data_IF_866536833083
#
_entry.id   IF_866536833083
#
_cell.length_a   1.000
_cell.length_b   1.000
_cell.length_c   1.000
_cell.angle_alpha   90.00
_cell.angle_beta   90.00
_cell.angle_gamma   90.00
#
_symmetry.space_group_name_H-M   'P 1'
#
loop_
_entity.id
_entity.type
_entity.pdbx_description
1 polymer ?
#
# COMPACT_ATOMS: atom_id res chain seq x y z
N UNK A 1 73.53 -31.65 -50.17
CA UNK A 1 73.83 -30.72 -49.10
C UNK A 1 73.50 -28.95 -48.94
N UNK A 2 72.17 -28.95 -48.21
CA UNK A 2 71.68 -27.45 -48.06
C UNK A 2 70.14 -27.66 -48.04
N UNK A 3 69.94 -27.53 -46.76
CA UNK A 3 68.88 -27.77 -46.02
C UNK A 3 68.23 -26.75 -45.55
N UNK A 4 66.77 -26.24 -46.18
CA UNK A 4 65.85 -24.81 -45.55
C UNK A 4 65.62 -24.93 -44.29
N UNK A 5 66.02 -23.29 -43.55
CA UNK A 5 65.48 -23.63 -42.05
C UNK A 5 64.43 -22.61 -41.91
N UNK A 6 62.89 -23.20 -42.20
CA UNK A 6 62.26 -22.49 -41.64
C UNK A 6 61.97 -22.59 -40.70
N UNK A 7 62.06 -21.36 -39.74
CA UNK A 7 61.65 -20.56 -39.00
C UNK A 7 59.71 -20.37 -38.31
N UNK A 8 59.39 -21.65 -37.62
CA UNK A 8 58.22 -21.35 -36.97
C UNK A 8 58.16 -20.31 -35.88
N UNK A 9 57.33 -19.20 -35.99
CA UNK A 9 57.28 -18.26 -35.04
C UNK A 9 56.33 -18.51 -34.39
N UNK A 10 56.31 -19.59 -33.35
CA UNK A 10 55.34 -19.94 -32.19
C UNK A 10 54.84 -18.16 -31.74
N UNK A 11 53.21 -18.33 -32.08
CA UNK A 11 52.60 -17.32 -31.26
C UNK A 11 51.95 -17.63 -29.92
N UNK A 12 52.77 -16.71 -29.18
CA UNK A 12 52.25 -16.58 -27.30
C UNK A 12 51.03 -16.49 -27.30
N UNK A 13 50.34 -17.22 -27.08
CA UNK A 13 48.76 -17.26 -26.76
C UNK A 13 48.50 -16.19 -25.66
N UNK A 14 47.78 -15.22 -26.19
CA UNK A 14 47.36 -14.14 -24.77
C UNK A 14 45.96 -14.83 -23.91
N UNK A 15 45.92 -14.36 -23.02
CA UNK A 15 45.80 -14.75 -21.99
C UNK A 15 44.13 -13.69 -21.97
N UNK A 16 43.31 -14.56 -22.61
CA UNK A 16 41.66 -13.52 -22.45
C UNK A 16 41.67 -13.37 -20.99
N UNK A 17 41.96 -11.97 -20.77
CA UNK A 17 40.60 -11.44 -19.57
C UNK A 17 39.83 -12.13 -19.05
N UNK A 18 39.17 -12.83 -17.96
CA UNK A 18 38.14 -13.54 -17.29
C UNK A 18 37.05 -12.01 -17.28
N UNK A 19 36.70 -11.55 -18.53
CA UNK A 19 35.57 -10.87 -18.44
C UNK A 19 34.46 -11.18 -17.23
N UNK A 20 34.26 -10.84 -15.89
CA UNK A 20 33.71 -11.05 -15.11
C UNK A 20 32.04 -10.41 -15.60
N UNK A 21 30.98 -11.98 -16.62
CA UNK A 21 30.08 -11.24 -16.65
C UNK A 21 29.26 -11.11 -15.60
N UNK A 22 28.86 -9.20 -15.24
CA UNK A 22 27.87 -8.94 -14.54
C UNK A 22 26.47 -9.37 -15.15
N UNK A 23 25.98 -9.98 -14.53
CA UNK A 23 24.91 -10.76 -14.73
C UNK A 23 23.71 -10.19 -15.23
N UNK A 24 23.42 -10.21 -16.41
CA UNK A 24 22.09 -9.26 -17.40
C UNK A 24 21.30 -9.22 -16.14
N UNK A 25 21.07 -10.06 -15.54
CA UNK A 25 19.57 -10.64 -14.79
C UNK A 25 19.77 -9.72 -13.33
N UNK A 26 20.25 -9.07 -13.04
CA UNK A 26 20.90 -7.78 -11.70
C UNK A 26 19.18 -7.23 -11.60
N UNK A 27 17.71 -6.94 -12.25
CA UNK A 27 16.81 -6.27 -11.54
C UNK A 27 15.61 -7.13 -11.87
N UNK A 28 15.81 -8.42 -11.83
CA UNK A 28 14.69 -9.50 -11.75
C UNK A 28 14.26 -9.85 -9.88
N UNK A 29 15.24 -9.86 -9.05
CA UNK A 29 14.78 -9.81 -7.67
C UNK A 29 14.43 -8.54 -7.38
N UNK A 30 15.05 -7.58 -7.38
CA UNK A 30 14.74 -6.46 -6.96
C UNK A 30 13.25 -5.90 -7.43
N UNK A 31 12.56 -6.10 -8.80
CA UNK A 31 11.43 -5.96 -9.56
C UNK A 31 9.82 -6.99 -8.71
N UNK A 32 10.47 -8.66 -8.33
CA UNK A 32 10.00 -9.49 -7.68
C UNK A 32 9.92 -8.88 -6.29
N UNK A 33 10.60 -8.65 -5.36
CA UNK A 33 10.94 -8.48 -3.95
C UNK A 33 9.84 -7.14 -3.81
N UNK A 34 10.42 -5.95 -4.41
CA UNK A 34 9.57 -4.99 -3.96
C UNK A 34 8.07 -4.66 -4.57
N UNK A 35 7.30 -5.56 -5.61
CA UNK A 35 5.86 -5.78 -5.84
C UNK A 35 5.42 -6.79 -4.96
N UNK A 36 6.43 -7.81 -4.48
CA UNK A 36 5.36 -8.79 -3.73
C UNK A 36 5.44 -7.78 -1.89
N UNK A 37 5.93 -7.42 -1.81
CA UNK A 37 6.13 -6.22 -0.25
C UNK A 37 4.77 -5.46 -0.84
N UNK A 38 4.21 -4.84 -2.02
CA UNK A 38 3.35 -4.10 -2.38
C UNK A 38 2.29 -4.52 -2.54
N UNK A 39 2.29 -5.60 -2.86
CA UNK A 39 1.04 -6.90 -2.71
C UNK A 39 0.70 -7.47 -1.56
N UNK A 40 1.84 -7.56 -0.38
CA UNK A 40 1.52 -7.87 1.22
C UNK A 40 0.96 -7.18 1.59
N UNK A 41 1.51 -5.61 1.81
CA UNK A 41 1.10 -4.66 2.81
C UNK A 41 -0.55 -4.09 2.18
N UNK A 42 -0.49 -4.24 0.84
CA UNK A 42 -2.19 -3.78 0.57
C UNK A 42 -2.87 -5.07 0.95
N UNK A 43 -2.86 -6.24 0.86
CA UNK A 43 -3.36 -6.80 1.14
C UNK A 43 -3.74 -7.30 2.99
N UNK A 44 -3.19 -6.73 3.56
CA UNK A 44 -2.70 -6.70 4.92
C UNK A 44 -3.97 -5.62 5.24
N UNK A 45 -3.59 -4.31 4.60
CA UNK A 45 -4.45 -3.30 4.87
C UNK A 45 -5.76 -3.34 4.57
N UNK A 46 -6.15 -4.00 3.14
CA UNK A 46 -7.63 -4.29 2.80
C UNK A 46 -8.15 -5.31 4.19
N UNK A 47 -7.20 -6.03 4.78
CA UNK A 47 -7.55 -6.88 5.97
C UNK A 47 -8.17 -6.13 6.73
N UNK A 48 -7.63 -4.99 7.26
CA UNK A 48 -7.68 -4.22 8.17
C UNK A 48 -8.85 -3.72 8.02
N UNK A 49 -9.09 -2.95 6.82
CA UNK A 49 -10.28 -2.23 6.35
C UNK A 49 -11.27 -3.39 6.63
N UNK A 50 -11.29 -4.20 5.75
CA UNK A 50 -12.68 -4.95 6.10
C UNK A 50 -13.02 -5.73 7.58
N UNK A 51 -11.98 -5.59 8.50
CA UNK A 51 -12.63 -5.88 9.91
C UNK A 51 -12.95 -4.96 10.31
N UNK A 52 -12.53 -3.72 9.90
CA UNK A 52 -13.35 -2.16 10.50
C UNK A 52 -14.92 -2.11 9.75
N UNK A 53 -14.99 -2.24 8.93
CA UNK A 53 -16.32 -2.34 8.14
C UNK A 53 -17.10 -3.56 8.80
N UNK A 54 -16.59 -4.88 9.09
CA UNK A 54 -17.47 -5.98 10.00
C UNK A 54 -17.52 -6.03 11.01
N UNK A 55 -17.26 -5.17 12.02
CA UNK A 55 -17.60 -4.31 12.96
C UNK A 55 -18.29 -2.67 12.90
N UNK A 56 -18.18 -1.80 12.27
CA UNK A 56 -19.17 -0.85 12.00
C UNK A 56 -20.58 -1.52 11.63
N UNK A 57 -20.55 -2.79 10.74
CA UNK A 57 -22.28 -3.90 10.42
C UNK A 57 -22.64 -4.15 11.70
N UNK A 58 -21.61 -4.84 12.43
CA UNK A 58 -21.97 -5.76 14.04
C UNK A 58 -22.61 -4.74 14.25
N UNK A 59 -22.01 -3.03 14.99
CA UNK A 59 -22.55 -2.57 15.96
C UNK A 59 -23.84 -1.90 15.60
N UNK A 60 -24.28 -1.49 13.89
CA UNK A 60 -25.14 -1.21 13.88
C UNK A 60 -26.32 -2.22 13.67
N UNK A 61 -26.20 -3.31 13.17
CA UNK A 61 -27.09 -4.50 13.32
C UNK A 61 -27.34 -5.15 14.52
N UNK A 62 -26.74 -5.44 15.13
CA UNK A 62 -26.64 -6.60 16.51
C UNK A 62 -26.57 -5.45 17.67
N UNK A 63 -25.72 -4.67 17.96
CA UNK A 63 -25.66 -3.56 19.04
C UNK A 63 -26.53 -2.69 19.47
N UNK A 64 -26.58 -1.74 18.14
CA UNK A 64 -27.43 -0.92 18.19
C UNK A 64 -27.37 0.44 19.30
N UNK A 65 -26.57 0.17 20.80
CA UNK A 65 -26.63 1.32 21.76
C UNK A 65 -25.95 0.84 22.69
N UNK A 66 -24.93 1.38 23.34
CA UNK A 66 -24.18 1.33 24.61
C UNK A 66 -24.65 2.24 25.76
N UNK A 67 -24.94 1.76 26.87
CA UNK A 67 -25.35 2.17 28.01
C UNK A 67 -24.26 2.98 28.78
N UNK A 68 -24.50 4.55 29.01
CA UNK A 68 -23.42 5.10 29.46
C UNK A 68 -24.06 5.59 30.97
N UNK A 69 -22.88 5.56 32.25
CA UNK A 69 -23.17 6.19 33.26
C UNK A 69 -23.47 7.54 32.99
N UNK A 70 -24.53 8.22 34.19
CA UNK A 70 -24.03 9.52 33.47
C UNK A 70 -25.28 10.06 35.21
N UNK A 71 -25.19 11.18 35.59
CA UNK A 71 -25.64 11.71 37.26
C UNK A 71 -27.17 11.67 37.04
N UNK A 72 -27.70 11.86 36.47
CA UNK A 72 -29.43 11.79 35.51
C UNK A 72 -30.23 10.68 35.90
N UNK A 73 -28.94 9.14 36.09
CA UNK A 73 -29.12 7.62 35.50
C UNK A 73 -28.59 7.27 33.75
N UNK A 74 -28.70 6.46 34.09
CA UNK A 74 -27.91 5.41 32.61
C UNK A 74 -28.85 5.94 31.80
N UNK A 75 -28.06 5.90 30.35
CA UNK A 75 -28.61 6.31 29.42
C UNK A 75 -28.16 5.24 28.27
N UNK A 76 -29.01 5.18 26.95
CA UNK A 76 -28.48 4.97 25.76
C UNK A 76 -28.24 5.58 24.52
N UNK A 77 -26.78 5.51 24.44
CA UNK A 77 -26.27 6.28 23.22
C UNK A 77 -26.24 5.15 22.07
N UNK A 78 -26.52 5.78 20.67
CA UNK A 78 -26.30 5.15 19.48
C UNK A 78 -25.55 4.82 18.98
N UNK A 79 -25.18 3.34 18.40
CA UNK A 79 -23.75 3.01 18.06
C UNK A 79 -23.13 3.57 17.06
N UNK A 80 -23.98 4.47 16.00
CA UNK A 80 -23.66 5.56 14.87
C UNK A 80 -24.02 7.16 15.37
N UNK A 81 -23.17 7.95 14.76
CA UNK A 81 -23.51 9.56 14.89
C UNK A 81 -24.02 9.28 13.81
N UNK A 82 -24.97 10.67 13.65
CA UNK A 82 -25.67 11.23 12.89
C UNK A 82 -24.86 11.42 11.37
N UNK A 83 -23.36 12.04 11.60
CA UNK A 83 -22.61 12.31 10.66
C UNK A 83 -21.10 11.68 10.71
N UNK A 84 -21.45 10.13 10.19
CA UNK A 84 -20.26 9.06 10.08
C UNK A 84 -19.73 9.58 8.65
N UNK A 85 -18.20 10.05 8.64
CA UNK A 85 -17.49 10.35 7.06
C UNK A 85 -17.19 8.81 7.32
N UNK A 86 -17.37 8.21 5.87
CA UNK A 86 -17.09 6.95 5.78
C UNK A 86 -16.09 6.83 4.29
N UNK A 87 -16.03 7.80 3.48
CA UNK A 87 -15.66 8.17 2.23
C UNK A 87 -13.94 7.89 2.38
N UNK A 88 -13.00 8.26 3.39
CA UNK A 88 -11.69 7.77 3.55
C UNK A 88 -11.52 6.32 3.74
N UNK A 89 -12.55 5.46 4.20
CA UNK A 89 -12.61 4.04 4.67
C UNK A 89 -12.68 3.41 3.12
N UNK A 90 -13.54 4.23 1.79
CA UNK A 90 -13.87 3.68 0.74
C UNK A 90 -12.68 4.15 -0.80
N UNK A 91 -11.94 5.39 -0.21
CA UNK A 91 -10.59 5.53 -0.80
C UNK A 91 -9.48 4.73 -0.68
N UNK A 92 -9.22 4.58 1.21
CA UNK A 92 -8.22 3.34 1.12
C UNK A 92 -8.42 2.35 1.11
N UNK A 93 -9.27 2.06 0.69
CA UNK A 93 -10.01 0.12 0.27
C UNK A 93 -9.44 0.65 -1.10
N UNK A 94 -9.82 1.83 -1.90
CA UNK A 94 -9.35 1.60 -3.56
C UNK A 94 -8.16 1.52 -3.85
N UNK A 95 -7.25 2.17 -2.80
CA UNK A 95 -5.52 1.92 -2.75
C UNK A 95 -5.22 0.61 -2.26
N UNK A 96 -5.45 -0.18 -1.28
CA UNK A 96 -5.56 -1.74 -1.13
C UNK A 96 -5.42 -2.49 -1.96
N UNK A 97 -6.80 -2.38 -2.80
CA UNK A 97 -7.30 -3.35 -3.54
C UNK A 97 -6.05 -3.03 -5.26
N UNK A 98 -6.06 -1.74 -5.13
CA UNK A 98 -5.08 -1.67 -6.34
C UNK A 98 -3.45 -2.04 -6.47
N UNK A 99 -2.98 -1.59 -5.01
CA UNK A 99 -1.74 -2.13 -5.05
C UNK A 99 -1.56 -3.63 -4.83
N UNK A 100 -2.76 -4.14 -4.49
CA UNK A 100 -2.75 -5.91 -4.42
C UNK A 100 -2.42 -6.31 -5.51
N UNK A 101 -3.14 -5.84 -6.27
CA UNK A 101 -3.42 -6.44 -7.92
C UNK A 101 -2.11 -5.56 -8.31
N UNK A 102 -1.88 -4.38 -8.57
CA UNK A 102 -0.53 -4.13 -8.95
C UNK A 102 0.73 -4.84 -8.78
N UNK A 103 0.89 -5.34 -7.36
CA UNK A 103 2.16 -5.97 -6.84
C UNK A 103 1.98 -7.40 -7.66
N UNK A 104 1.01 -7.75 -7.63
CA UNK A 104 0.54 -9.37 -8.36
C UNK A 104 1.20 -9.07 -9.88
N UNK A 105 0.74 -8.23 -11.03
CA UNK A 105 1.31 -7.51 -11.86
C UNK A 105 2.59 -7.56 -12.60
N UNK A 106 3.14 -6.73 -11.19
CA UNK A 106 4.91 -6.62 -11.01
C UNK A 106 5.41 -7.60 -10.79
N UNK A 107 5.39 -8.90 -9.94
CA UNK A 107 5.63 -10.37 -9.90
C UNK A 107 5.67 -11.08 -11.47
N UNK A 108 4.46 -11.41 -11.97
CA UNK A 108 4.50 -11.72 -13.43
C UNK A 108 5.14 -10.68 -14.43
N UNK A 109 5.32 -9.36 -14.09
CA UNK A 109 5.80 -8.90 -15.38
C UNK A 109 7.95 -8.94 -14.94
N UNK A 110 7.94 -8.94 -13.82
CA UNK A 110 9.14 -9.47 -13.14
C UNK A 110 9.85 -11.04 -13.92
N UNK A 111 9.08 -11.76 -13.73
CA UNK A 111 9.00 -13.40 -14.02
C UNK A 111 9.32 -13.38 -15.84
N UNK A 112 8.39 -12.37 -16.19
CA UNK A 112 8.30 -12.58 -17.78
C UNK A 112 9.69 -12.21 -18.04
N UNK A 113 10.22 -10.72 -17.71
CA UNK A 113 11.45 -10.05 -18.24
C UNK A 113 12.78 -10.91 -17.65
N UNK A 114 12.82 -11.46 -16.93
CA UNK A 114 14.24 -12.40 -16.27
C UNK A 114 14.96 -13.13 -17.03
N UNK A 115 14.59 -13.60 -18.18
CA UNK A 115 15.59 -14.20 -19.43
C UNK A 115 15.55 -13.49 -21.24
N UNK A 116 14.40 -12.06 -20.89
CA UNK A 116 14.35 -11.94 -21.77
C UNK A 116 15.06 -10.78 -22.38
N UNK A 117 15.33 -10.80 -23.53
CA UNK A 117 16.70 -9.64 -24.35
C UNK A 117 16.10 -8.54 -24.98
N UNK A 118 14.67 -8.33 -24.48
CA UNK A 118 13.75 -7.74 -25.94
C UNK A 118 13.01 -6.69 -24.81
N UNK A 119 12.88 -5.50 -25.86
CA UNK A 119 11.67 -4.56 -25.15
C UNK A 119 10.64 -5.10 -24.89
N UNK A 120 9.78 -4.80 -23.22
CA UNK A 120 8.64 -5.38 -22.77
C UNK A 120 7.74 -4.37 -22.99
N UNK A 121 6.87 -4.28 -23.70
CA UNK A 121 5.46 -3.71 -23.69
C UNK A 121 4.73 -3.42 -21.92
N UNK A 122 4.76 -4.81 -21.34
CA UNK A 122 4.54 -5.02 -20.00
C UNK A 122 5.11 -4.12 -18.98
N UNK A 123 6.71 -4.02 -18.96
CA UNK A 123 7.37 -2.98 -18.19
C UNK A 123 6.64 -1.85 -18.45
N UNK A 124 6.55 -1.21 -19.70
CA UNK A 124 5.99 0.56 -19.64
C UNK A 124 4.30 0.40 -18.78
N UNK A 125 3.81 -0.49 -18.94
CA UNK A 125 2.71 -0.18 -18.31
C UNK A 125 2.95 -0.33 -16.94
N UNK A 126 3.19 -1.50 -16.52
CA UNK A 126 3.60 -1.67 -15.31
C UNK A 126 4.35 -0.16 -14.70
N UNK A 127 5.25 0.64 -15.34
CA UNK A 127 5.66 1.91 -14.75
C UNK A 127 4.64 2.61 -14.95
N UNK A 128 3.96 2.81 -15.75
CA UNK A 128 2.25 3.99 -15.62
C UNK A 128 1.99 3.91 -14.47
N UNK A 129 1.38 2.48 -14.27
CA UNK A 129 0.26 1.97 -13.54
C UNK A 129 0.83 2.35 -11.85
N UNK A 130 2.17 2.29 -11.48
CA UNK A 130 3.31 2.28 -10.80
C UNK A 130 3.12 3.60 -10.02
N UNK A 131 3.28 4.59 -11.56
CA UNK A 131 3.01 6.02 -10.94
C UNK A 131 1.48 6.40 -10.84
N UNK A 132 0.90 6.06 -11.56
CA UNK A 132 -0.56 6.25 -10.92
C UNK A 132 -1.09 5.65 -9.19
N UNK A 133 -0.48 4.69 -9.25
CA UNK A 133 0.20 4.35 -7.99
C UNK A 133 0.22 5.00 -6.96
N UNK A 134 1.63 5.91 -7.11
CA UNK A 134 1.75 6.63 -6.10
C UNK A 134 0.73 8.01 -6.16
N UNK A 135 0.47 8.62 -7.00
CA UNK A 135 -0.72 9.57 -6.47
C UNK A 135 -1.80 9.24 -6.22
N UNK A 136 -2.64 7.81 -6.48
CA UNK A 136 -3.60 7.66 -6.11
C UNK A 136 -3.30 7.24 -4.38
N UNK A 137 -2.21 6.79 -3.95
CA UNK A 137 -1.89 6.10 -2.49
C UNK A 137 -1.76 7.68 -2.08
N UNK A 138 -0.55 8.75 -2.24
CA UNK A 138 -0.63 10.21 -1.92
C UNK A 138 -2.07 10.91 -1.72
N UNK A 139 -2.70 10.87 -2.64
CA UNK A 139 -4.33 11.35 -2.44
C UNK A 139 -4.76 10.42 -1.43
N UNK A 140 -4.77 9.33 -1.19
CA UNK A 140 -5.85 8.77 0.15
C UNK A 140 -4.86 9.18 1.25
N UNK A 141 -3.61 9.06 1.05
CA UNK A 141 -2.60 9.26 2.61
C UNK A 141 -3.50 10.66 3.36
N UNK A 142 -3.04 11.67 2.04
CA UNK A 142 -3.51 12.98 2.66
C UNK A 142 -4.90 12.86 3.17
N UNK A 143 -5.55 12.76 2.46
CA UNK A 143 -7.45 12.61 2.60
C UNK A 143 -7.83 12.23 3.73
N UNK A 144 -7.46 11.14 4.00
CA UNK A 144 -7.24 9.83 5.63
C UNK A 144 -6.86 10.45 6.87
N UNK A 145 -5.69 10.65 6.45
CA UNK A 145 -4.90 12.00 7.91
C UNK A 145 -6.04 13.48 8.05
N UNK A 146 -5.98 13.98 6.86
CA UNK A 146 -6.82 15.65 7.00
C UNK A 146 -8.08 15.25 7.55
N UNK A 147 -8.87 14.66 7.54
CA UNK A 147 -10.14 14.39 8.04
C UNK A 147 -10.37 13.09 9.34
N UNK A 148 -9.20 12.55 9.88
CA UNK A 148 -9.06 12.39 10.82
C UNK A 148 -8.46 13.24 11.84
N UNK A 149 -7.76 14.18 11.14
CA UNK A 149 -7.14 14.89 12.07
C UNK A 149 -8.35 16.12 12.21
N UNK A 150 -9.18 16.60 11.10
CA UNK A 150 -10.59 17.69 11.36
C UNK A 150 -11.07 17.15 12.72
N UNK A 151 -11.51 15.98 12.77
CA UNK A 151 -12.63 15.15 13.65
C UNK A 151 -11.94 14.96 14.90
N UNK A 152 -10.39 15.23 15.18
CA UNK A 152 -9.73 14.82 16.25
C UNK A 152 -9.76 15.95 17.24
N UNK A 153 -10.01 15.16 18.89
CA UNK A 153 -10.61 15.76 19.85
C UNK A 153 -11.99 16.17 20.06
N UNK A 154 -12.61 15.89 18.89
CA UNK A 154 -14.00 16.51 19.37
C UNK A 154 -14.22 14.87 20.34
N UNK A 155 -15.27 15.29 20.96
CA UNK A 155 -15.85 14.78 22.68
C UNK A 155 -17.84 14.59 22.60
N UNK A 156 -17.76 13.54 22.53
CA UNK A 156 -19.61 13.70 23.07
C UNK A 156 -19.77 14.45 23.95
N UNK A 157 -20.72 15.53 23.90
CA UNK A 157 -21.50 15.75 25.45
C UNK A 157 -22.43 15.26 26.11
N UNK A 158 -22.03 14.56 27.32
CA UNK A 158 -23.45 13.76 27.95
C UNK A 158 -23.99 14.50 28.11
N UNK A 159 -24.63 15.79 28.88
CA UNK A 159 -25.85 15.98 28.58
C UNK A 159 -26.73 16.34 27.23
N UNK A 160 -26.29 16.30 25.77
CA UNK A 160 -27.04 16.61 24.62
C UNK A 160 -26.62 15.16 24.43
N UNK A 161 -26.00 13.73 24.81
CA UNK A 161 -26.70 12.64 24.06
C UNK A 161 -27.61 12.44 25.11
N UNK A 162 -27.65 12.09 26.59
CA UNK A 162 -28.59 12.06 27.00
C UNK A 162 -30.00 12.53 27.05
N UNK A 163 -30.38 13.94 26.64
CA UNK A 163 -31.00 14.55 26.30
C UNK A 163 -32.06 13.92 24.66
N UNK A 164 -31.22 13.34 24.20
CA UNK A 164 -31.14 13.12 22.87
C UNK A 164 -31.20 11.68 22.61
N UNK A 165 -31.88 10.81 23.10
CA UNK A 165 -32.15 9.52 23.34
C UNK A 165 -32.90 8.88 22.33
N UNK A 166 -32.37 7.97 21.45
CA UNK A 166 -33.08 6.93 20.81
C UNK A 166 -32.66 7.54 19.14
N UNK A 167 -32.20 8.52 19.27
CA UNK A 167 -31.03 9.44 17.64
C UNK A 167 -30.10 9.07 17.62
N UNK A 168 -29.79 9.58 16.16
CA UNK A 168 -27.78 9.35 16.03
C UNK A 168 -27.67 10.42 16.78
N UNK A 169 -26.26 10.61 17.07
CA UNK A 169 -26.09 11.73 17.93
C UNK A 169 -25.19 12.40 16.82
N UNK A 170 -25.79 14.06 16.62
CA UNK A 170 -26.26 15.01 15.72
C UNK A 170 -24.98 16.03 15.87
N UNK A 171 -23.70 15.84 17.14
CA UNK A 171 -23.08 17.27 16.76
C UNK A 171 -21.51 16.48 15.83
N UNK A 172 -21.17 17.58 15.62
CA UNK A 172 -19.85 17.13 14.78
C UNK A 172 -19.59 16.32 13.78
N UNK A 173 -18.80 16.01 12.90
CA UNK A 173 -18.73 15.01 11.95
C UNK A 173 -17.62 14.08 12.27
N UNK A 174 -17.85 13.02 12.32
CA UNK A 174 -16.45 11.66 12.64
C UNK A 174 -16.21 11.31 11.44
N UNK A 175 -14.91 10.30 11.92
CA UNK A 175 -14.66 9.12 11.14
C UNK A 175 -15.20 8.17 12.27
N UNK A 176 -14.58 7.11 11.74
CA UNK A 176 -15.29 5.75 12.66
C UNK A 176 -14.19 6.07 13.26
N UNK A 177 -12.58 6.30 13.68
CA UNK A 177 -11.67 6.39 14.71
C UNK A 177 -11.99 7.64 15.45
N UNK A 178 -12.21 8.37 15.44
CA UNK A 178 -12.25 9.66 16.29
C UNK A 178 -13.68 9.20 16.86
N UNK A 179 -14.99 8.82 16.11
CA UNK A 179 -15.96 8.43 16.76
C UNK A 179 -15.82 7.55 18.07
N UNK A 180 -15.17 6.44 17.94
CA UNK A 180 -14.78 5.16 18.97
C UNK A 180 -14.02 5.59 20.26
N UNK A 181 -13.30 6.65 19.57
CA UNK A 181 -12.15 7.16 20.82
C UNK A 181 -13.39 7.73 21.67
N UNK A 182 -14.31 8.88 21.05
CA UNK A 182 -15.09 9.63 21.52
C UNK A 182 -16.23 8.79 23.09
N UNK A 183 -16.74 7.44 22.10
CA UNK A 183 -17.17 6.47 23.10
C UNK A 183 -16.19 5.70 23.97
N UNK A 184 -14.72 5.91 24.05
CA UNK A 184 -14.36 5.67 24.89
C UNK A 184 -13.93 6.21 26.04
N UNK A 185 -14.18 7.76 25.42
CA UNK A 185 -14.34 8.69 26.95
C UNK A 185 -15.45 8.65 27.78
N UNK A 186 -16.43 8.26 27.44
CA UNK A 186 -17.54 7.98 28.15
C UNK A 186 -17.68 7.22 29.26
N UNK A 187 -18.02 6.85 30.15
CA UNK A 187 -18.13 6.05 31.22
C UNK A 187 -19.24 4.83 30.96
N UNK A 188 -19.00 3.93 29.95
CA UNK A 188 -19.35 2.72 29.53
C UNK A 188 -20.12 1.92 30.89
N UNK A 189 -21.01 1.41 30.81
CA UNK A 189 -21.51 0.19 31.92
C UNK A 189 -20.65 -0.84 31.75
N UNK A 190 -20.68 -1.47 30.42
CA UNK A 190 -20.40 -2.36 30.04
C UNK A 190 -18.68 -2.46 29.93
N UNK A 191 -17.78 -3.29 30.84
CA UNK A 191 -16.30 -2.95 30.24
C UNK A 191 -16.07 -3.82 29.37
N UNK A 192 -16.57 -5.09 29.08
CA UNK A 192 -16.16 -5.76 27.83
C UNK A 192 -16.58 -5.34 26.45
N UNK A 193 -17.12 -4.33 26.47
CA UNK A 193 -18.07 -3.49 25.37
C UNK A 193 -16.83 -2.69 25.27
N UNK A 194 -16.00 -2.46 26.40
CA UNK A 194 -14.95 -0.82 26.34
C UNK A 194 -13.60 -1.73 25.63
N UNK A 195 -13.11 -2.76 26.12
CA UNK A 195 -12.35 -3.36 25.53
C UNK A 195 -12.22 -4.16 24.19
N UNK A 196 -13.68 -4.68 23.87
CA UNK A 196 -13.72 -4.72 22.57
C UNK A 196 -13.20 -3.62 21.42
N UNK A 197 -14.18 -2.04 21.90
CA UNK A 197 -14.06 -1.33 20.90
C UNK A 197 -12.12 -0.37 21.37
N UNK A 198 -12.12 -0.46 22.26
CA UNK A 198 -10.81 -0.30 22.27
C UNK A 198 -9.78 -1.08 21.50
N UNK A 199 -9.90 -2.14 21.45
CA UNK A 199 -9.06 -3.38 20.38
C UNK A 199 -9.68 -2.98 18.83
N UNK A 200 -11.00 -2.54 18.68
CA UNK A 200 -11.14 -1.92 17.43
C UNK A 200 -10.36 -0.47 17.17
N UNK A 201 -10.65 0.32 17.83
CA UNK A 201 -9.87 1.62 17.58
C UNK A 201 -8.61 1.32 17.37
N UNK A 202 -7.60 0.63 18.46
CA UNK A 202 -6.13 0.47 17.54
C UNK A 202 -6.24 -0.72 16.50
N UNK A 203 -6.90 -1.39 15.72
CA UNK A 203 -7.07 -2.05 14.56
C UNK A 203 -7.33 -0.78 13.24
N UNK A 204 -8.14 0.48 13.63
CA UNK A 204 -8.34 1.81 12.76
C UNK A 204 -7.01 2.32 12.52
N UNK A 205 -6.85 2.86 13.84
CA UNK A 205 -5.29 3.64 13.67
C UNK A 205 -4.14 2.54 12.73
N UNK A 206 -3.69 1.09 13.21
CA UNK A 206 -2.95 0.92 12.22
C UNK A 206 -3.57 0.71 10.81
N UNK A 207 -4.75 0.43 10.35
CA UNK A 207 -4.87 0.85 8.74
C UNK A 207 -4.48 2.12 8.35
N UNK A 208 -4.97 3.21 9.26
CA UNK A 208 -4.14 4.52 9.08
C UNK A 208 -3.11 4.94 8.54
N UNK A 209 -2.10 4.23 9.10
CA UNK A 209 -0.54 4.15 9.63
C UNK A 209 -0.13 3.32 8.70
N UNK A 210 -1.04 2.25 8.06
CA UNK A 210 -0.01 1.30 7.29
C UNK A 210 -0.34 2.10 5.41
N UNK A 211 -1.36 3.32 5.26
CA UNK A 211 -1.05 4.07 4.32
C UNK A 211 0.66 4.19 3.96
N UNK A 212 1.27 4.71 5.23
CA UNK A 212 2.80 5.22 5.32
C UNK A 212 3.42 3.90 4.29
N UNK A 213 3.65 3.21 4.96
CA UNK A 213 4.22 2.27 4.63
C UNK A 213 4.44 1.40 3.03
N UNK A 214 3.05 1.37 2.80
CA UNK A 214 2.30 1.39 1.47
C UNK A 214 2.71 2.67 0.27
N UNK A 215 3.13 3.86 0.51
CA UNK A 215 3.49 4.66 -0.07
C UNK A 215 4.53 4.42 -0.19
N UNK A 216 5.44 4.18 1.19
CA UNK A 216 6.89 4.06 0.40
C UNK A 216 7.43 3.05 -0.57
N UNK A 217 6.55 1.53 -0.32
CA UNK A 217 7.24 1.12 -1.08
C UNK A 217 6.40 1.51 -2.73
N UNK A 218 4.89 1.63 -2.66
CA UNK A 218 4.97 1.96 -4.01
C UNK A 218 6.19 3.17 -4.94
N UNK A 219 6.75 3.98 -3.74
CA UNK A 219 7.91 4.86 -4.79
C UNK A 219 9.01 3.45 -5.09
N UNK A 220 9.42 3.06 -4.20
CA UNK A 220 10.55 1.90 -4.22
C UNK A 220 10.06 1.22 -5.80
N UNK A 221 9.29 0.34 -5.75
CA UNK A 221 8.72 -0.31 -6.68
C UNK A 221 8.92 0.85 -8.20
N UNK A 222 8.02 1.65 -8.09
CA UNK A 222 8.29 2.70 -9.25
C UNK A 222 9.88 2.55 -9.66
N UNK A 223 10.42 3.04 -8.58
CA UNK A 223 11.77 3.24 -8.81
C UNK A 223 12.67 2.31 -9.37
N UNK A 224 12.40 0.98 -8.75
CA UNK A 224 12.83 -0.32 -9.47
C UNK A 224 12.84 -0.59 -10.77
N UNK A 225 11.03 -0.28 -10.93
CA UNK A 225 10.95 -0.36 -12.41
C UNK A 225 11.28 0.30 -13.18
N UNK A 226 11.26 1.81 -13.32
CA UNK A 226 12.21 2.96 -13.67
C UNK A 226 13.66 2.47 -13.98
N UNK A 227 14.17 2.06 -13.26
CA UNK A 227 15.83 1.20 -13.42
C UNK A 227 15.67 -0.09 -14.44
N UNK A 228 15.06 -0.48 -14.29
CA UNK A 228 14.73 -1.75 -15.47
C UNK A 228 14.49 -1.31 -16.53
N UNK A 229 13.24 -0.35 -16.64
CA UNK A 229 13.18 0.10 -17.60
C UNK A 229 14.00 0.73 -18.54
N UNK A 230 15.09 1.39 -18.23
CA UNK A 230 16.18 2.42 -18.29
C UNK A 230 17.15 1.72 -19.08
N UNK A 231 17.54 0.56 -18.08
CA UNK A 231 18.38 -0.66 -18.25
C UNK A 231 17.77 -1.50 -20.16
N UNK A 232 16.68 -1.58 -20.32
CA UNK A 232 15.99 -2.44 -21.23
C UNK A 232 16.39 -1.49 -22.20
N UNK A 233 16.17 0.35 -22.54
CA UNK A 233 15.96 1.19 -23.43
C UNK A 233 17.52 1.38 -23.57
N UNK A 234 18.24 1.50 -23.06
CA UNK A 234 19.84 1.45 -23.21
C UNK A 234 20.95 0.60 -24.38
N UNK A 235 19.99 -1.27 -23.63
CA UNK A 235 20.07 -2.32 -24.38
C UNK A 235 19.87 -1.88 -26.31
N UNK A 236 18.64 -1.50 -26.10
CA UNK A 236 18.37 -1.93 -27.62
C UNK A 236 18.70 -0.71 -28.40
N UNK A 237 19.17 0.40 -27.61
CA UNK A 237 20.15 1.47 -28.49
C UNK A 237 21.45 1.31 -29.24
N UNK A 238 22.12 0.42 -28.17
CA UNK A 238 23.45 -0.44 -28.34
C UNK A 238 23.56 -1.32 -29.39
N UNK A 239 22.26 -2.27 -29.43
CA UNK A 239 22.44 -2.92 -30.34
C UNK A 239 21.55 -3.02 -32.26
N UNK A 240 21.11 -1.84 -32.20
CA UNK A 240 20.60 -1.15 -33.47
C UNK A 240 22.08 -0.27 -34.22
N UNK A 241 23.04 -0.10 -32.92
CA UNK A 241 24.13 1.17 -33.49
C UNK A 241 24.89 0.03 -34.10
N UNK A 242 24.85 -1.14 -33.53
CA UNK A 242 26.00 -2.46 -34.18
C UNK A 242 25.90 -2.75 -35.26
N UNK A 243 24.44 -2.87 -36.12
CA UNK A 243 24.11 -3.38 -36.80
C UNK A 243 24.18 -2.85 -38.55
N UNK A 244 24.37 -0.87 -38.31
CA UNK A 244 24.38 -0.21 -38.57
C UNK A 244 26.06 -0.06 -39.20
N UNK A 245 26.99 -0.41 -38.84
CA UNK A 245 27.90 -0.47 -38.94
C UNK A 245 28.50 -1.48 -40.05
N UNK A 246 27.66 -2.49 -39.69
CA UNK A 246 27.96 -3.96 -41.05
C UNK A 246 27.53 -3.69 -41.97
N UNK A 247 26.32 -2.48 -42.52
CA UNK A 247 26.06 -2.07 -44.32
C UNK A 247 27.04 -1.39 -44.41
#
# INVERSE_FOLDING_TARGET
>A
MGIAQYFHRTASAQSAPHSKSTSRNSLFWPLLISNFVLSALSIANLGLISSMVGFLLDQKHNVHSYQVDYEGGPFNLNVEPANLWVDQGHESNGVAGYGFFLGLFGMFVAWRTRKSTRPHKTLTILLILQFLAILFTLSAFIFVFVVTYQTNNQRIRLPVAANNQGVNYAEFKWTPETWFKAVLDLPLIDSDKRDEIDSRVTTMVAWRWMLLPIFIVDIIAFGVTTLAWLKQRKGTTRANSANSIEK
#
